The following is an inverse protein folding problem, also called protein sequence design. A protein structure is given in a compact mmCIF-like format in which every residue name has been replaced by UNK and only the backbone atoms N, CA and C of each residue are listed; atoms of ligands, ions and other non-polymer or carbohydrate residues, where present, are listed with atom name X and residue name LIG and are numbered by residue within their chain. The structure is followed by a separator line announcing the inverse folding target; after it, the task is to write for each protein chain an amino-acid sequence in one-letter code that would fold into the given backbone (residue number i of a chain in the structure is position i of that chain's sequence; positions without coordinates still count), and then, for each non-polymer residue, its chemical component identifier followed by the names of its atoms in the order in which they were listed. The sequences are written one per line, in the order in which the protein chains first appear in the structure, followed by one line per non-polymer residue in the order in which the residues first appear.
data_IF_395249863287
#
_entry.id   IF_395249863287
#
_cell.length_a   1.000
_cell.length_b   1.000
_cell.length_c   1.000
_cell.angle_alpha   90.00
_cell.angle_beta   90.00
_cell.angle_gamma   90.00
#
_symmetry.space_group_name_H-M   'P 1'
#
loop_
_entity.id
_entity.type
_entity.pdbx_description
1 polymer ?
#
# COMPACT_ATOMS: atom_id res chain seq x y z
N UNK A 1 -6.24 17.07 13.17
CA UNK A 1 -6.61 16.08 12.78
C UNK A 1 -6.95 15.52 13.95
N UNK A 2 -8.20 14.60 14.02
CA UNK A 2 -7.98 14.03 15.40
C UNK A 2 -7.93 12.36 14.94
N UNK A 3 -7.25 11.16 15.54
CA UNK A 3 -6.73 10.31 15.50
C UNK A 3 -7.71 9.51 14.59
N UNK A 4 -9.29 9.00 14.70
CA UNK A 4 -10.03 9.02 14.20
C UNK A 4 -10.34 8.63 12.97
N UNK A 5 -10.32 10.45 12.56
CA UNK A 5 -10.13 11.09 11.34
C UNK A 5 -9.10 10.34 10.28
N UNK A 6 -8.14 10.08 11.10
CA UNK A 6 -6.80 9.42 10.21
C UNK A 6 -7.20 8.26 10.07
N UNK A 7 -7.91 7.29 10.71
CA UNK A 7 -8.20 6.26 11.02
C UNK A 7 -9.13 5.92 9.99
N UNK A 8 -10.14 6.69 9.84
CA UNK A 8 -11.15 6.53 8.68
C UNK A 8 -10.39 6.95 7.20
N UNK A 9 -9.31 7.82 7.24
CA UNK A 9 -8.41 7.84 5.86
C UNK A 9 -8.06 6.01 5.63
N UNK A 10 -7.42 6.04 6.73
CA UNK A 10 -6.70 4.85 6.28
C UNK A 10 -7.57 3.50 6.17
N UNK A 11 -9.03 3.52 6.14
CA UNK A 11 -9.84 2.30 6.11
C UNK A 11 -10.20 2.72 4.85
N UNK A 12 -10.54 4.43 4.31
CA UNK A 12 -10.96 4.59 3.00
C UNK A 12 -9.78 3.97 1.90
N UNK A 13 -8.72 4.42 2.44
CA UNK A 13 -7.40 4.26 1.27
C UNK A 13 -7.16 2.63 1.07
N UNK A 14 -7.76 1.80 1.82
CA UNK A 14 -7.68 0.26 2.01
C UNK A 14 -8.92 0.03 1.25
N UNK A 15 -10.31 0.65 0.88
CA UNK A 15 -10.97 -0.02 0.34
C UNK A 15 -10.70 0.64 -1.07
N UNK A 16 -10.04 1.56 -1.57
CA UNK A 16 -9.74 1.85 -2.56
C UNK A 16 -8.76 0.97 -3.65
N UNK A 17 -7.63 0.65 -2.42
CA UNK A 17 -6.42 -0.11 -2.98
C UNK A 17 -7.16 -1.72 -3.27
N UNK A 18 -7.81 -2.12 -2.74
CA UNK A 18 -8.79 -3.21 -2.33
C UNK A 18 -9.60 -3.43 -4.07
N UNK A 19 -9.89 -2.56 -3.98
CA UNK A 19 -10.85 -1.96 -5.19
C UNK A 19 -10.28 -2.16 -6.68
N UNK A 20 -8.79 -1.75 -6.48
CA UNK A 20 -7.74 -2.08 -7.80
C UNK A 20 -7.14 -3.31 -7.41
N UNK A 21 -7.02 -3.98 -7.11
CA UNK A 21 -6.71 -4.94 -6.69
C UNK A 21 -7.41 -6.24 -7.49
N UNK A 22 -8.74 -5.62 -7.13
CA UNK A 22 -10.23 -6.77 -7.56
C UNK A 22 -10.70 -6.57 -8.99
N UNK A 23 -9.82 -5.24 -9.57
CA UNK A 23 -10.00 -4.61 -10.53
C UNK A 23 -9.12 -5.62 -11.67
N UNK A 24 -8.10 -5.20 -11.02
CA UNK A 24 -6.87 -6.07 -11.91
C UNK A 24 -6.77 -7.71 -12.00
N UNK A 25 -7.49 -8.10 -10.78
CA UNK A 25 -7.47 -9.97 -11.13
C UNK A 25 -9.17 -9.90 -12.03
N UNK A 26 -9.76 -9.25 -12.07
CA UNK A 26 -10.89 -9.57 -13.62
C UNK A 26 -10.59 -9.32 -15.03
N UNK A 27 -9.61 -8.19 -14.88
CA UNK A 27 -9.16 -7.78 -16.32
C UNK A 27 -7.95 -8.52 -16.73
N UNK A 28 -6.85 -8.84 -15.96
CA UNK A 28 -5.90 -9.92 -16.12
C UNK A 28 -6.21 -11.47 -16.15
N UNK A 29 -7.40 -11.73 -14.89
CA UNK A 29 -7.56 -13.40 -14.61
C UNK A 29 -7.88 -14.30 -15.86
N UNK A 30 -7.90 -13.86 -16.86
CA UNK A 30 -7.94 -14.83 -18.50
C UNK A 30 -6.70 -15.02 -18.99
N UNK A 31 -5.47 -14.31 -18.74
CA UNK A 31 -4.23 -14.42 -19.37
C UNK A 31 -2.82 -13.96 -17.97
N UNK A 32 -3.57 -14.50 -17.11
CA UNK A 32 -2.51 -14.20 -16.05
C UNK A 32 -0.90 -14.75 -15.92
N UNK A 33 -1.20 -15.84 -16.34
CA UNK A 33 -0.14 -16.94 -16.46
C UNK A 33 1.12 -16.54 -17.91
N UNK A 34 0.38 -15.63 -18.84
CA UNK A 34 0.92 -15.29 -19.84
C UNK A 34 1.61 -13.96 -19.69
N UNK A 35 0.85 -12.49 -19.57
CA UNK A 35 1.62 -11.71 -18.56
C UNK A 35 2.60 -11.74 -17.70
N UNK A 36 2.27 -12.84 -16.68
CA UNK A 36 3.59 -12.93 -15.79
C UNK A 36 4.82 -13.37 -16.24
N UNK A 37 4.77 -13.85 -17.38
CA UNK A 37 5.69 -14.38 -17.83
C UNK A 37 6.61 -13.11 -18.83
N UNK A 38 5.76 -12.26 -19.00
CA UNK A 38 6.59 -11.28 -20.18
C UNK A 38 7.18 -10.12 -18.89
N UNK A 39 6.95 -9.95 -17.70
CA UNK A 39 7.42 -9.12 -16.52
C UNK A 39 8.99 -9.03 -16.50
N UNK A 40 9.38 -10.42 -17.04
CA UNK A 40 10.54 -10.25 -17.09
C UNK A 40 11.40 -9.76 -17.64
N UNK A 41 11.16 -9.13 -18.85
CA UNK A 41 11.59 -8.38 -19.83
C UNK A 41 11.51 -6.55 -19.87
N UNK A 42 10.12 -6.35 -19.43
CA UNK A 42 10.21 -5.37 -19.08
C UNK A 42 9.11 -5.14 -17.59
N UNK A 43 9.07 -4.82 -16.51
CA UNK A 43 7.71 -4.79 -15.60
C UNK A 43 6.76 -3.48 -15.96
N UNK A 44 5.54 -3.89 -15.89
CA UNK A 44 4.74 -3.23 -16.08
C UNK A 44 4.42 -2.85 -15.13
N UNK A 45 4.13 -1.47 -14.81
CA UNK A 45 3.75 -0.83 -14.13
C UNK A 45 2.28 -0.90 -13.28
N UNK A 46 3.27 -1.64 -11.96
CA UNK A 46 1.48 -2.20 -11.09
C UNK A 46 0.43 -1.26 -11.17
N UNK A 47 -0.43 -1.25 -11.59
CA UNK A 47 -1.57 -0.47 -12.00
C UNK A 47 -1.76 0.38 -10.14
N UNK A 48 -2.62 -0.93 -9.11
CA UNK A 48 -2.29 -0.69 -7.88
C UNK A 48 -1.50 0.34 -7.31
N UNK A 49 -0.15 0.68 -7.54
CA UNK A 49 0.82 1.27 -6.96
C UNK A 49 0.02 2.01 -6.35
N UNK A 50 -0.14 3.48 -7.09
CA UNK A 50 -0.99 5.03 -6.92
C UNK A 50 -1.31 4.86 -5.62
N UNK A 51 -2.68 3.81 -5.25
CA UNK A 51 -3.43 3.33 -4.73
C UNK A 51 -2.87 2.69 -2.97
N UNK A 52 -1.71 2.10 -3.23
CA UNK A 52 -1.10 1.81 -2.72
C UNK A 52 -0.10 2.52 -1.67
N UNK A 53 0.58 3.10 -2.04
CA UNK A 53 1.63 4.62 -1.80
C UNK A 53 0.49 5.38 -1.26
N UNK A 54 -1.17 5.80 -1.61
CA UNK A 54 -1.93 6.29 -0.93
C UNK A 54 -2.25 5.77 0.30
N UNK A 55 -2.36 4.50 0.49
CA UNK A 55 -2.39 3.69 1.76
C UNK A 55 -1.24 3.81 2.81
N UNK A 56 -0.17 3.58 2.18
CA UNK A 56 1.14 4.10 3.38
C UNK A 56 1.09 5.33 3.96
N UNK A 57 0.67 6.08 3.06
CA UNK A 57 0.83 7.78 3.27
C UNK A 57 0.15 8.02 4.49
N UNK A 58 -1.46 7.30 4.29
CA UNK A 58 -2.50 7.41 5.49
C UNK A 58 -1.97 6.28 6.68
N UNK A 59 -1.39 5.44 6.50
CA UNK A 59 -0.85 4.72 7.55
C UNK A 59 -0.15 5.38 8.36
N UNK A 60 1.48 6.41 7.87
CA UNK A 60 2.34 6.99 8.22
C UNK A 60 1.50 8.43 9.19
N UNK A 61 0.69 9.10 8.07
CA UNK A 61 0.01 10.29 9.02
C UNK A 61 -0.85 9.68 10.11
N UNK A 62 -1.07 8.53 10.44
CA UNK A 62 -1.94 8.00 11.49
C UNK A 62 -1.08 7.88 12.64
N UNK A 63 0.34 6.80 12.66
CA UNK A 63 1.03 6.78 13.47
C UNK A 63 1.78 8.04 13.59
N UNK A 64 2.51 8.89 12.45
CA UNK A 64 2.92 10.09 13.11
C UNK A 64 2.21 11.10 14.17
N UNK A 65 1.20 10.80 13.83
CA UNK A 65 0.22 11.54 15.12
C UNK A 65 -0.07 11.10 16.27
N UNK A 66 0.33 10.31 16.38
CA UNK A 66 0.33 9.32 17.52
C UNK A 66 -0.80 7.73 17.83
N UNK A 67 -1.44 7.85 16.52
CA UNK A 67 -1.96 6.07 16.73
C UNK A 67 -1.26 5.06 16.60
N UNK A 68 -2.03 3.95 17.02
CA UNK A 68 -1.19 2.99 17.17
C UNK A 68 -1.30 1.74 16.08
N UNK A 69 -0.27 1.32 15.20
CA UNK A 69 -0.33 1.09 14.18
C UNK A 69 -1.57 -0.10 14.25
N UNK A 70 -1.25 -0.76 15.64
CA UNK A 70 -1.96 -2.23 15.70
C UNK A 70 -3.87 -2.60 15.67
N UNK A 71 -3.93 -0.86 15.97
CA UNK A 71 -5.71 -0.98 16.16
C UNK A 71 -6.04 -1.03 14.42
N UNK A 72 -4.80 -0.65 13.47
CA UNK A 72 -5.58 -1.08 12.01
C UNK A 72 -6.01 -2.07 11.75
N UNK A 73 -6.96 -2.10 10.91
CA UNK A 73 -7.14 -3.49 10.52
C UNK A 73 -7.32 -3.59 8.85
N UNK A 74 -6.12 -3.77 8.79
CA UNK A 74 -5.70 -4.04 7.49
C UNK A 74 -5.27 -5.05 6.40
N UNK A 75 -6.12 -6.38 7.49
CA UNK A 75 -6.27 -7.72 7.19
C UNK A 75 -5.12 -8.25 6.11
N UNK A 76 -5.01 -8.82 5.55
CA UNK A 76 -4.45 -9.48 4.47
C UNK A 76 -2.77 -8.57 3.90
N UNK A 77 -2.94 -7.16 4.13
CA UNK A 77 -2.18 -6.45 3.63
C UNK A 77 -1.30 -6.00 4.99
N UNK A 78 -1.69 -6.08 5.65
CA UNK A 78 -1.09 -5.66 7.07
C UNK A 78 0.28 -6.04 6.80
N UNK A 79 1.08 -6.85 6.50
CA UNK A 79 2.54 -7.90 6.39
C UNK A 79 3.35 -6.58 5.43
N UNK A 80 2.34 -6.22 4.08
CA UNK A 80 3.30 -5.53 2.99
C UNK A 80 3.36 -4.28 3.39
N UNK A 81 1.81 -3.44 3.80
CA UNK A 81 2.14 -2.38 4.26
C UNK A 81 3.29 -1.62 5.82
N UNK A 82 3.28 -2.91 6.73
CA UNK A 82 4.07 -2.71 7.29
C UNK A 82 5.70 -2.69 7.27
N UNK A 83 6.12 -3.66 6.46
CA UNK A 83 7.36 -4.14 5.62
C UNK A 83 7.98 -3.05 5.14
N UNK A 84 6.92 -2.33 3.91
CA UNK A 84 6.87 -1.29 3.42
C UNK A 84 7.61 0.31 3.95
N UNK A 85 6.50 0.69 5.20
CA UNK A 85 6.70 1.50 5.94
C UNK A 85 8.24 1.25 7.25
N UNK A 86 8.56 0.61 6.93
CA UNK A 86 9.61 0.14 7.93
C UNK A 86 10.93 0.09 6.86
N UNK A 87 10.76 0.18 5.70
CA UNK A 87 12.32 -0.10 4.87
C UNK A 87 11.49 1.94 4.81
N UNK A 88 11.01 2.53 4.36
CA UNK A 88 11.01 3.98 4.30
C UNK A 88 11.91 4.24 5.50
N UNK A 89 11.10 3.97 6.59
CA UNK A 89 12.04 4.74 8.37
C UNK A 89 13.20 4.09 7.92
N UNK A 90 13.89 3.68 7.70
CA UNK A 90 14.77 2.68 7.20
C UNK A 90 15.93 3.77 6.53
N UNK A 91 15.19 4.03 5.01
CA UNK A 91 16.02 5.08 4.11
C UNK A 91 15.95 6.15 4.71
N UNK A 92 15.00 6.95 5.73
CA UNK A 92 14.90 7.65 6.07
C UNK A 92 16.39 8.10 7.25
N UNK A 93 16.10 7.26 7.91
CA UNK A 93 17.35 7.26 9.10
C UNK A 93 18.82 6.76 8.90
N UNK A 94 19.13 5.77 7.44
CA UNK A 94 20.62 5.99 6.72
C UNK A 94 20.95 6.90 5.87
N UNK A 95 20.36 8.07 5.67
CA UNK A 95 20.43 9.74 5.64
C UNK A 95 20.43 9.17 3.42
N UNK A 96 19.25 8.68 3.08
CA UNK A 96 18.90 9.04 1.72
C UNK A 96 19.11 10.33 1.22
N UNK A 97 19.87 11.14 0.37
CA UNK A 97 20.26 11.87 -0.38
C UNK A 97 19.11 12.45 -1.28
N UNK A 98 18.28 12.97 -1.45
CA UNK A 98 17.76 13.24 -2.98
C UNK A 98 18.31 14.07 -3.65
#
# INVERSE_FOLDING_TARGET
MSLERLQQQVDLALEVYRGCQQLEQREYGPQYDEVKRMEDEAPAPDPCTETFNELLEACMRYVSSGGDRDVLELGEYRQAVYSRLEDMERWENEGGQS
#
